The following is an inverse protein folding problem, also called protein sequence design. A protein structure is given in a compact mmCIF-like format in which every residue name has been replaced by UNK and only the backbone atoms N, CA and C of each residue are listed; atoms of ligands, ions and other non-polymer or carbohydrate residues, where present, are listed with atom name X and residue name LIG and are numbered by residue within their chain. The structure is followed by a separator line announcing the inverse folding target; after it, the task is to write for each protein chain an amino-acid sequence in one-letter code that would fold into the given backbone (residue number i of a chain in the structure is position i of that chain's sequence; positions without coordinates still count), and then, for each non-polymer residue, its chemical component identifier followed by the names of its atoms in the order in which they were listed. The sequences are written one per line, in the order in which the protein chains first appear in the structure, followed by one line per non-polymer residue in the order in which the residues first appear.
data_IF_094456761813
#
_entry.id   IF_094456761813
#
_cell.length_a   1.000
_cell.length_b   1.000
_cell.length_c   1.000
_cell.angle_alpha   90.00
_cell.angle_beta   90.00
_cell.angle_gamma   90.00
#
_symmetry.space_group_name_H-M   'P 1'
#
loop_
_entity.id
_entity.type
_entity.pdbx_description
1 polymer ?
#
# COMPACT_ATOMS: atom_id res chain seq x y z
N UNK A 1 -17.74 34.02 -13.72
CA UNK A 1 -17.55 32.72 -15.23
C UNK A 1 -16.58 32.23 -15.38
N UNK A 2 -15.44 32.84 -15.61
CA UNK A 2 -14.40 32.46 -15.91
C UNK A 2 -13.55 32.15 -14.67
N UNK A 3 -13.28 32.35 -13.63
CA UNK A 3 -12.66 31.98 -12.37
C UNK A 3 -12.97 30.65 -12.13
N UNK A 4 -14.11 29.74 -12.74
CA UNK A 4 -15.23 28.43 -12.54
C UNK A 4 -13.90 27.72 -13.51
N UNK A 5 -13.73 28.18 -14.57
CA UNK A 5 -13.11 27.51 -15.42
C UNK A 5 -11.64 27.05 -15.33
N UNK A 6 -11.45 27.98 -15.05
CA UNK A 6 -9.54 27.75 -14.57
C UNK A 6 -9.34 27.43 -13.16
N UNK A 7 -10.16 27.22 -12.59
CA UNK A 7 -10.43 26.32 -11.21
C UNK A 7 -10.86 24.31 -11.62
N UNK A 8 -11.51 24.54 -12.62
CA UNK A 8 -11.79 23.20 -12.98
C UNK A 8 -10.77 22.67 -14.09
N UNK A 9 -9.87 23.44 -14.84
CA UNK A 9 -8.78 22.84 -15.51
C UNK A 9 -7.60 23.08 -14.41
N UNK A 10 -6.79 23.91 -13.42
CA UNK A 10 -5.91 23.53 -12.48
C UNK A 10 -6.42 22.19 -11.82
N UNK A 11 -7.85 22.20 -11.41
CA UNK A 11 -7.42 20.40 -10.48
C UNK A 11 -7.50 19.16 -11.81
N UNK A 12 -7.74 19.12 -13.25
CA UNK A 12 -7.59 18.41 -14.00
C UNK A 12 -6.08 18.37 -14.37
N UNK A 13 -5.29 19.27 -14.23
CA UNK A 13 -3.76 19.68 -14.07
C UNK A 13 -3.14 19.11 -13.08
N UNK A 14 -4.11 18.90 -11.83
CA UNK A 14 -3.36 18.60 -10.86
C UNK A 14 -3.66 16.68 -10.20
N UNK A 15 -4.99 16.80 -11.07
CA UNK A 15 -5.17 14.84 -11.18
C UNK A 15 -4.04 14.41 -12.39
N UNK A 16 -3.81 14.94 -13.39
CA UNK A 16 -3.21 14.54 -14.49
C UNK A 16 -1.50 14.25 -13.97
N UNK A 17 -0.90 15.12 -13.09
CA UNK A 17 0.47 15.24 -12.47
C UNK A 17 0.30 14.12 -11.31
N UNK A 18 -0.30 14.18 -10.11
CA UNK A 18 -0.53 12.99 -9.69
C UNK A 18 -0.65 11.70 -10.51
N UNK A 19 -1.45 11.56 -11.58
CA UNK A 19 -1.69 10.45 -12.74
C UNK A 19 -0.13 10.39 -13.23
N UNK A 20 0.40 11.07 -13.59
CA UNK A 20 1.72 10.75 -14.37
C UNK A 20 3.20 10.63 -12.92
N UNK A 21 2.50 10.60 -12.02
CA UNK A 21 3.48 10.70 -10.80
C UNK A 21 4.07 11.62 -10.34
N UNK A 22 4.08 12.80 -10.52
CA UNK A 22 4.83 14.41 -10.76
C UNK A 22 4.90 14.87 -9.28
N UNK A 23 5.01 14.03 -8.06
CA UNK A 23 4.54 14.77 -6.56
C UNK A 23 5.37 15.78 -6.16
N UNK A 24 6.31 15.62 -6.69
CA UNK A 24 7.22 17.29 -6.27
C UNK A 24 6.42 18.49 -7.08
N UNK A 25 6.12 18.17 -7.97
CA UNK A 25 5.75 19.40 -9.29
C UNK A 25 3.73 19.72 -8.24
N UNK A 26 3.15 18.46 -8.33
CA UNK A 26 1.71 18.45 -7.40
C UNK A 26 2.57 19.26 -5.98
N UNK A 27 2.96 18.86 -4.95
CA UNK A 27 3.34 20.23 -3.90
C UNK A 27 3.69 21.33 -4.40
N UNK A 28 4.38 21.63 -5.53
CA UNK A 28 4.67 23.04 -6.24
C UNK A 28 3.53 23.98 -6.47
N UNK A 29 2.78 22.87 -7.62
CA UNK A 29 1.71 23.74 -8.22
C UNK A 29 0.56 23.73 -6.98
N UNK A 30 0.25 23.36 -6.23
CA UNK A 30 -0.81 23.55 -4.60
C UNK A 30 -0.37 24.22 -3.75
N UNK A 31 0.70 24.64 -3.82
CA UNK A 31 0.90 25.84 -2.89
C UNK A 31 1.54 26.87 -3.95
N UNK A 32 2.01 26.94 -5.19
CA UNK A 32 1.20 27.95 -5.37
C UNK A 32 -0.10 28.92 -5.72
N UNK A 33 -0.99 27.65 -6.47
CA UNK A 33 -2.44 27.96 -6.29
C UNK A 33 -2.42 28.35 -4.79
N UNK A 34 -2.41 27.92 -3.81
CA UNK A 34 -2.81 28.52 -2.35
C UNK A 34 -2.23 29.85 -2.32
N UNK A 35 -1.16 30.78 -2.87
CA UNK A 35 -0.47 31.59 -3.15
C UNK A 35 -1.50 32.82 -3.85
N UNK A 36 -1.66 32.47 -4.89
CA UNK A 36 -2.94 33.10 -5.48
C UNK A 36 -4.31 33.34 -4.97
N UNK A 37 -4.65 32.61 -4.16
CA UNK A 37 -6.46 33.19 -3.35
C UNK A 37 -7.16 32.72 -4.22
N UNK A 38 -6.99 31.30 -5.05
CA UNK A 38 -8.54 30.47 -5.77
C UNK A 38 -8.91 29.43 -4.62
N UNK A 39 -10.14 29.51 -4.40
CA UNK A 39 -10.96 28.81 -3.47
C UNK A 39 -10.86 27.30 -3.73
N UNK A 40 -10.87 26.37 -2.88
CA UNK A 40 -10.10 25.02 -3.06
C UNK A 40 -11.82 24.17 -3.19
N UNK A 41 -12.01 23.97 -3.99
CA UNK A 41 -13.51 22.81 -4.31
C UNK A 41 -13.01 21.41 -4.12
N UNK A 42 -13.06 20.40 -3.32
CA UNK A 42 -12.82 19.07 -3.52
C UNK A 42 -13.55 18.45 -4.42
N UNK A 43 -13.32 17.29 -5.44
CA UNK A 43 -14.09 15.85 -5.15
C UNK A 43 -14.49 15.45 -7.09
N UNK A 44 -13.75 14.18 -6.77
CA UNK A 44 -14.47 13.15 -7.34
C UNK A 44 -14.89 13.44 -9.10
N UNK A 45 -14.13 12.26 -9.24
CA UNK A 45 -14.33 11.18 -10.02
C UNK A 45 -13.75 10.93 -11.99
N UNK A 46 -13.31 10.13 -12.58
CA UNK A 46 -13.67 9.78 -14.28
C UNK A 46 -12.42 9.22 -15.07
N UNK A 47 -12.72 8.28 -14.85
CA UNK A 47 -12.62 6.78 -16.15
C UNK A 47 -11.14 7.37 -17.37
N UNK A 48 -10.73 6.13 -18.07
CA UNK A 48 -10.55 6.13 -19.80
C UNK A 48 -9.02 6.06 -20.52
N UNK A 49 -8.11 5.24 -19.99
CA UNK A 49 -7.14 4.51 -21.37
C UNK A 49 -6.33 3.55 -20.61
N UNK A 50 -7.14 2.64 -20.87
CA UNK A 50 -6.28 0.97 -20.56
C UNK A 50 -5.35 0.26 -20.75
N UNK A 51 -4.34 0.42 -22.15
CA UNK A 51 -3.48 -0.16 -22.67
C UNK A 51 -1.80 0.14 -22.05
N UNK A 52 -2.02 1.47 -21.86
CA UNK A 52 -0.21 1.79 -21.34
C UNK A 52 0.16 1.67 -19.61
N UNK A 53 -1.18 1.87 -19.03
CA UNK A 53 -1.26 1.93 -18.00
C UNK A 53 -1.36 0.59 -17.27
N UNK A 54 -2.23 0.19 -17.95
CA UNK A 54 -1.83 -1.63 -17.23
C UNK A 54 -1.21 -2.25 -17.43
N UNK A 55 -0.27 -2.20 -18.09
CA UNK A 55 1.05 -2.63 -18.60
C UNK A 55 2.19 -1.79 -17.33
N UNK A 56 1.99 -0.70 -17.10
CA UNK A 56 2.63 -0.13 -15.86
C UNK A 56 2.08 -0.97 -14.55
N UNK A 57 1.06 -0.83 -14.66
CA UNK A 57 0.36 -1.49 -13.40
C UNK A 57 1.04 -2.52 -13.56
N UNK A 58 1.03 -3.43 -14.13
CA UNK A 58 1.30 -4.82 -13.97
C UNK A 58 2.88 -4.89 -13.75
N UNK A 59 3.86 -4.15 -14.37
CA UNK A 59 4.85 -4.34 -14.05
C UNK A 59 5.13 -3.62 -12.66
N UNK A 60 4.73 -2.90 -11.81
CA UNK A 60 4.79 -2.33 -10.69
C UNK A 60 4.27 -3.71 -9.62
N UNK A 61 2.91 -4.22 -10.31
CA UNK A 61 2.61 -5.44 -9.28
C UNK A 61 3.62 -6.15 -9.38
N UNK A 62 3.91 -6.56 -10.29
CA UNK A 62 4.99 -8.31 -10.13
C UNK A 62 6.62 -7.76 -9.51
N UNK A 63 6.57 -6.42 -9.37
CA UNK A 63 7.95 -5.58 -8.99
C UNK A 63 7.96 -5.51 -7.14
N UNK A 64 6.30 -5.64 -6.83
CA UNK A 64 5.84 -5.77 -5.59
C UNK A 64 5.75 -7.03 -5.23
N UNK A 65 5.20 -8.09 -5.75
CA UNK A 65 5.15 -9.34 -5.68
C UNK A 65 6.33 -9.83 -5.53
N UNK A 66 7.42 -9.29 -6.34
CA UNK A 66 9.23 -9.83 -5.89
C UNK A 66 9.54 -9.67 -4.84
N UNK A 67 9.54 -8.53 -4.62
CA UNK A 67 9.69 -7.55 -3.09
C UNK A 67 9.30 -8.89 -1.98
N UNK A 68 7.72 -8.93 -2.32
CA UNK A 68 7.04 -9.63 -1.42
C UNK A 68 8.15 -11.15 -1.06
N UNK A 69 8.10 -11.71 -2.34
CA UNK A 69 8.77 -13.07 -2.46
C UNK A 69 10.21 -13.16 -2.31
N UNK A 70 10.96 -11.93 -2.13
CA UNK A 70 12.33 -11.86 -1.41
C UNK A 70 12.53 -11.52 -0.35
N UNK A 71 11.35 -10.80 0.29
CA UNK A 71 11.77 -10.30 1.86
C UNK A 71 11.89 -8.90 1.99
N UNK A 72 12.03 -8.23 0.83
CA UNK A 72 12.22 -7.05 0.68
C UNK A 72 11.29 -5.99 1.56
N UNK A 73 10.92 -6.04 2.54
CA UNK A 73 10.07 -5.21 3.23
C UNK A 73 10.44 -3.60 2.60
N UNK A 74 11.27 -3.35 2.97
CA UNK A 74 11.75 -1.63 2.69
C UNK A 74 11.50 -0.94 1.35
N UNK A 75 11.69 -1.87 0.30
CA UNK A 75 11.43 -1.48 -1.02
C UNK A 75 10.04 -1.97 -1.48
N UNK A 76 9.17 -3.28 -0.66
CA UNK A 76 7.53 -3.30 -0.91
C UNK A 76 6.91 -2.25 -0.24
N UNK A 77 7.19 -1.93 1.03
CA UNK A 77 6.43 -0.62 1.28
C UNK A 77 6.46 0.75 0.84
N UNK A 78 7.47 0.78 0.14
CA UNK A 78 8.05 1.97 -0.62
C UNK A 78 7.04 2.42 -1.51
N UNK A 79 6.81 0.99 -2.31
CA UNK A 79 6.06 1.00 -3.66
C UNK A 79 4.42 0.88 -3.11
N UNK A 80 4.54 0.54 -1.85
CA UNK A 80 2.69 0.15 -1.10
C UNK A 80 2.44 1.69 -0.81
N UNK A 81 3.30 2.58 -0.33
CA UNK A 81 2.85 3.97 0.36
C UNK A 81 2.87 4.79 -1.48
N UNK A 82 3.70 4.91 -2.47
CA UNK A 82 3.39 5.20 -3.12
C UNK A 82 2.52 5.06 -4.25
N UNK A 83 1.96 3.58 -4.50
CA UNK A 83 1.04 3.39 -5.43
C UNK A 83 0.03 2.88 -5.13
N UNK A 84 -0.53 2.95 -3.50
CA UNK A 84 -1.51 2.66 -3.16
C UNK A 84 -2.14 3.99 -1.97
N UNK A 85 -3.23 4.53 -2.16
CA UNK A 85 -3.96 5.39 -1.43
C UNK A 85 -4.35 4.92 -0.08
N UNK A 86 -3.67 5.55 0.83
CA UNK A 86 -3.59 5.82 2.81
C UNK A 86 -5.33 5.76 2.77
N UNK A 87 -5.81 6.22 1.85
CA UNK A 87 -8.07 6.66 2.62
C UNK A 87 -8.52 5.16 2.12
N UNK A 88 -7.86 4.83 0.84
CA UNK A 88 -8.45 3.44 0.59
C UNK A 88 -8.07 2.20 1.88
N UNK A 89 -7.23 2.33 2.36
CA UNK A 89 -6.66 1.19 3.29
C UNK A 89 -7.43 1.52 5.06
N UNK A 90 -7.51 2.82 5.01
CA UNK A 90 -7.79 3.36 6.32
C UNK A 90 -9.49 3.12 5.94
N UNK A 91 -10.31 2.93 5.39
CA UNK A 91 -11.59 3.10 4.82
C UNK A 91 -12.31 1.86 5.05
N UNK A 92 -11.32 0.65 4.99
CA UNK A 92 -11.70 -0.90 4.15
C UNK A 92 -11.02 -1.46 6.30
N UNK A 93 -11.78 -1.78 6.58
CA UNK A 93 -11.52 -3.00 7.80
C UNK A 93 -10.27 -4.19 6.84
N UNK A 94 -10.83 -4.95 5.91
CA UNK A 94 -10.13 -5.70 5.24
C UNK A 94 -8.65 -5.33 5.14
N UNK A 95 -8.44 -4.32 4.16
CA UNK A 95 -7.43 -3.96 4.18
C UNK A 95 -6.16 -3.64 4.89
N UNK A 96 -7.24 -2.94 5.95
CA UNK A 96 -5.93 -2.79 7.43
C UNK A 96 -5.85 -4.57 7.99
N UNK A 97 -6.65 -5.19 7.71
CA UNK A 97 -6.06 -6.58 7.75
C UNK A 97 -4.99 -7.02 7.45
N UNK A 98 -5.44 -6.72 5.89
CA UNK A 98 -4.09 -7.16 5.13
C UNK A 98 -2.69 -6.61 4.88
N UNK A 99 -2.99 -5.31 5.21
CA UNK A 99 -1.99 -4.68 5.85
C UNK A 99 -1.14 -5.05 7.33
N UNK A 100 -1.79 -5.54 7.75
CA UNK A 100 -1.03 -5.87 9.57
C UNK A 100 -0.55 -7.34 9.00
N UNK A 101 -1.32 -8.20 8.25
CA UNK A 101 -0.58 -9.09 7.85
C UNK A 101 0.52 -9.51 6.67
N UNK A 102 0.53 -8.11 6.16
CA UNK A 102 2.23 -8.31 5.41
C UNK A 102 3.65 -7.80 6.32
N UNK A 103 2.74 -6.86 7.64
CA UNK A 103 3.55 -6.45 8.31
C UNK A 103 4.51 -8.20 9.28
N UNK A 104 3.28 -8.62 9.80
CA UNK A 104 3.66 -10.17 10.14
C UNK A 104 4.33 -10.68 9.38
N UNK A 105 4.00 -10.67 8.26
CA UNK A 105 4.83 -11.81 6.67
C UNK A 105 6.32 -11.91 7.06
N UNK A 106 6.73 -10.19 6.72
CA UNK A 106 7.83 -9.64 6.63
C UNK A 106 8.41 -10.10 8.16
N UNK A 107 8.15 -9.78 9.29
CA UNK A 107 8.80 -9.53 10.78
C UNK A 107 9.05 -11.68 10.66
N UNK A 108 8.25 -12.81 10.10
CA UNK A 108 8.67 -13.67 10.43
C UNK A 108 9.64 -14.21 8.86
N UNK A 109 9.45 -13.46 7.79
CA UNK A 109 9.97 -14.00 6.73
C UNK A 109 11.54 -14.45 6.90
N UNK A 110 12.48 -13.80 7.29
CA UNK A 110 13.97 -14.70 7.75
C UNK A 110 13.95 -15.44 8.87
N UNK A 111 12.86 -15.79 9.79
CA UNK A 111 12.75 -16.83 10.95
C UNK A 111 12.27 -18.12 10.02
N UNK A 112 11.70 -17.97 9.01
CA UNK A 112 10.74 -19.43 8.44
C UNK A 112 11.94 -20.64 8.02
N UNK A 113 11.77 -21.96 8.81
CA UNK A 113 12.62 -22.84 8.38
C UNK A 113 13.19 -23.01 6.94
N UNK A 114 12.53 -23.07 6.14
CA UNK A 114 12.71 -23.15 5.11
C UNK A 114 13.31 -21.68 3.93
N UNK A 115 13.35 -20.60 4.55
CA UNK A 115 14.31 -19.88 4.14
C UNK A 115 15.69 -19.71 4.25
N UNK A 116 15.96 -19.92 3.00
CA UNK A 116 17.61 -19.83 2.59
C UNK A 116 18.61 -18.58 2.81
N UNK A 117 17.83 -17.55 3.14
CA UNK A 117 19.04 -16.30 3.47
C UNK A 117 18.25 -15.86 4.37
N UNK A 118 18.60 -16.69 5.45
CA UNK A 118 18.70 -16.28 7.11
C UNK A 118 19.44 -15.14 6.72
N UNK A 119 18.67 -14.24 7.70
CA UNK A 119 19.15 -12.91 8.28
C UNK A 119 18.49 -12.56 9.44
N UNK A 120 19.58 -12.99 10.45
CA UNK A 120 18.65 -12.66 11.99
C UNK A 120 19.08 -11.11 12.46
N UNK A 121 19.84 -10.02 11.57
CA UNK A 121 19.68 -8.99 11.83
C UNK A 121 18.59 -7.91 11.20
N UNK A 122 17.96 -8.63 9.87
CA UNK A 122 17.10 -8.45 9.18
C UNK A 122 15.64 -8.94 9.57
N UNK A 123 15.61 -10.03 10.45
CA UNK A 123 14.51 -10.01 11.34
C UNK A 123 14.38 -9.40 12.60
N UNK A 124 15.53 -8.85 13.41
CA UNK A 124 15.15 -7.99 14.67
C UNK A 124 14.50 -6.95 14.08
N UNK A 125 14.78 -6.70 12.74
CA UNK A 125 14.56 -4.81 12.67
C UNK A 125 12.91 -5.43 12.14
N UNK A 126 12.98 -5.77 11.25
CA UNK A 126 11.50 -6.39 10.81
C UNK A 126 10.57 -6.35 11.89
N UNK A 127 10.84 -7.40 12.77
CA UNK A 127 9.91 -7.62 14.26
C UNK A 127 9.67 -6.11 15.32
N UNK A 128 11.00 -5.72 14.79
CA UNK A 128 11.07 -4.07 15.72
C UNK A 128 9.50 -3.14 15.23
N UNK A 129 9.96 -3.01 14.22
CA UNK A 129 8.99 -2.34 12.84
C UNK A 129 7.84 -2.91 12.94
N UNK A 130 7.48 -4.42 12.75
CA UNK A 130 5.92 -4.94 13.19
C UNK A 130 5.41 -4.17 15.03
N UNK A 131 6.27 -4.60 15.38
CA UNK A 131 5.80 -3.94 17.36
C UNK A 131 5.88 -2.43 16.91
N UNK A 132 6.47 -1.40 16.29
CA UNK A 132 5.78 0.04 16.03
C UNK A 132 4.64 0.09 15.55
N UNK A 133 4.68 -0.56 14.60
CA UNK A 133 3.20 -1.14 13.84
C UNK A 133 1.89 -1.08 14.59
N UNK A 134 1.88 -1.92 15.62
CA UNK A 134 1.00 -2.28 16.13
C UNK A 134 0.69 -1.27 17.48
N UNK A 135 1.87 -0.52 17.84
CA UNK A 135 2.05 0.75 18.64
C UNK A 135 1.15 2.04 18.29
N UNK A 136 1.31 2.02 17.14
CA UNK A 136 0.63 2.77 16.41
C UNK A 136 -0.79 2.83 16.33
N UNK A 137 -1.59 4.20 15.98
CA UNK A 137 -3.09 4.61 16.24
C UNK A 137 -3.68 3.30 14.94
N UNK A 138 -2.81 2.60 13.85
CA UNK A 138 -3.58 2.08 12.84
C UNK A 138 -3.14 0.75 13.69
N UNK A 139 -2.16 0.15 14.36
CA UNK A 139 -2.28 -1.32 14.49
C UNK A 139 -3.15 -1.29 15.81
N UNK A 140 -3.38 -0.25 16.50
CA UNK A 140 -4.33 -0.27 17.64
C UNK A 140 -6.05 -0.57 17.36
N UNK A 141 -6.45 0.29 16.34
CA UNK A 141 -7.53 0.02 15.83
C UNK A 141 -8.01 -1.35 14.98
N UNK A 142 -6.86 -2.50 14.94
CA UNK A 142 -6.76 -3.12 14.22
C UNK A 142 -6.83 -4.79 15.49
N UNK A 143 -6.23 -4.36 17.11
CA UNK A 143 -6.89 -4.93 17.56
C UNK A 143 -8.44 -5.67 17.93
N UNK A 144 -9.07 -5.44 17.25
CA UNK A 144 -10.41 -5.61 17.46
C UNK A 144 -10.81 -7.28 16.50
N UNK A 145 -10.07 -7.11 15.86
CA UNK A 145 -10.53 -8.48 14.95
C UNK A 145 -10.12 -10.16 15.40
N UNK A 146 -10.79 -10.71 15.83
CA UNK A 146 -10.93 -12.28 15.76
C UNK A 146 -9.35 -13.03 15.67
N UNK A 147 -8.96 -12.87 13.91
CA UNK A 147 -8.64 -13.56 13.36
C UNK A 147 -7.29 -12.98 13.94
N UNK A 148 -6.93 -11.64 14.01
CA UNK A 148 -5.34 -11.27 14.33
C UNK A 148 -4.97 -11.01 15.39
N UNK A 149 -6.00 -11.24 16.15
CA UNK A 149 -5.71 -11.24 17.93
C UNK A 149 -4.22 -11.94 18.34
N UNK A 150 -4.23 -13.45 17.87
CA UNK A 150 -3.13 -14.12 18.09
C UNK A 150 -1.72 -13.58 18.11
N UNK A 151 -1.39 -12.96 17.11
CA UNK A 151 -0.64 -11.91 16.08
C UNK A 151 -0.12 -10.88 16.96
N UNK A 152 -0.70 -10.39 17.90
CA UNK A 152 -0.22 -9.20 18.49
C UNK A 152 0.93 -9.89 20.06
N UNK A 153 0.60 -11.40 20.03
CA UNK A 153 1.37 -11.70 20.94
C UNK A 153 3.11 -12.11 20.27
N UNK A 154 3.46 -11.60 18.81
CA UNK A 154 4.56 -12.33 17.99
C UNK A 154 5.47 -11.60 18.77
N UNK A 155 6.10 -10.56 18.47
CA UNK A 155 7.18 -9.67 19.21
C UNK A 155 7.13 -10.06 20.44
N UNK A 156 6.72 -10.15 21.33
CA UNK A 156 6.57 -10.63 22.76
C UNK A 156 7.28 -12.09 22.96
N UNK A 157 6.99 -12.55 21.87
CA UNK A 157 7.70 -13.85 22.31
C UNK A 157 8.79 -14.57 21.69
N UNK A 158 9.19 -15.21 23.14
CA UNK A 158 10.97 -15.47 22.31
C UNK A 158 10.67 -16.84 21.79
N UNK A 159 12.03 -17.05 20.13
CA UNK A 159 11.42 -17.63 19.44
C UNK A 159 10.07 -18.39 19.22
N UNK A 160 9.65 -17.38 18.28
CA UNK A 160 7.98 -17.56 18.00
C UNK A 160 7.95 -18.34 16.75
N UNK A 161 9.10 -19.18 16.07
CA UNK A 161 8.94 -20.22 15.37
C UNK A 161 8.80 -21.69 15.80
N UNK A 162 8.99 -21.75 17.01
CA UNK A 162 9.22 -23.14 18.05
C UNK A 162 7.33 -23.00 18.78
N UNK A 163 6.82 -21.54 19.02
CA UNK A 163 5.63 -21.54 19.80
C UNK A 163 4.30 -22.24 18.79
N UNK A 164 3.55 -23.03 19.91
CA UNK A 164 2.94 -24.09 18.94
C UNK A 164 1.60 -23.21 18.81
N UNK A 165 0.69 -21.93 19.24
CA UNK A 165 0.27 -21.14 18.51
C UNK A 165 0.95 -20.09 17.11
N UNK A 166 1.86 -20.15 16.95
CA UNK A 166 2.31 -19.49 15.68
C UNK A 166 2.74 -21.05 14.42
N UNK A 167 2.38 -21.93 14.75
CA UNK A 167 2.88 -23.64 13.74
C UNK A 167 1.99 -22.90 12.60
N UNK A 168 0.96 -22.36 12.55
CA UNK A 168 0.67 -21.87 11.29
C UNK A 168 1.08 -20.67 10.39
N UNK A 169 1.62 -19.66 11.24
CA UNK A 169 2.28 -19.20 10.66
C UNK A 169 3.34 -19.16 9.93
N UNK A 170 4.39 -20.03 10.31
CA UNK A 170 5.89 -20.82 9.88
C UNK A 170 5.47 -21.93 9.12
N UNK A 171 4.25 -22.43 8.58
CA UNK A 171 3.57 -23.67 7.91
C UNK A 171 4.56 -22.62 6.59
N UNK A 172 4.20 -23.69 5.43
CA UNK A 172 4.36 -23.26 3.84
C UNK A 172 3.36 -22.79 3.74
N UNK A 173 2.16 -22.83 3.75
CA UNK A 173 0.53 -22.53 3.01
C UNK A 173 1.06 -21.23 3.60
N UNK A 174 0.62 -20.86 4.48
CA UNK A 174 0.85 -19.48 5.21
C UNK A 174 1.31 -18.28 4.13
N UNK A 175 2.76 -18.26 3.47
CA UNK A 175 2.66 -17.49 2.59
C UNK A 175 2.49 -17.06 1.06
N UNK A 176 1.87 -18.26 1.12
CA UNK A 176 1.29 -18.93 -0.34
C UNK A 176 -0.27 -18.23 -0.63
N UNK A 177 -0.65 -18.36 0.86
CA UNK A 177 -1.68 -17.38 1.41
C UNK A 177 -1.85 -16.36 1.66
N UNK A 178 -0.81 -15.60 1.93
CA UNK A 178 -0.80 -14.29 1.93
C UNK A 178 -0.50 -13.50 0.41
N UNK A 179 0.40 -13.93 -0.19
CA UNK A 179 0.48 -13.94 -1.45
C UNK A 179 -0.45 -13.27 -2.36
N UNK A 180 -1.65 -15.01 -2.23
CA UNK A 180 -2.35 -14.63 -3.01
C UNK A 180 -3.64 -13.24 -2.59
N UNK A 181 -3.78 -13.48 -1.42
CA UNK A 181 -4.84 -11.70 -0.54
C UNK A 181 -3.84 -10.61 -1.08
N UNK A 182 -2.80 -10.82 -1.19
CA UNK A 182 -2.33 -9.40 -2.16
C UNK A 182 -2.19 -9.40 -3.58
N UNK A 183 -2.21 -10.45 -4.11
CA UNK A 183 -1.99 -10.25 -5.26
C UNK A 183 -3.74 -10.12 -5.79
N UNK A 184 -4.37 -10.64 -5.19
CA UNK A 184 -5.98 -10.36 -5.82
C UNK A 184 -6.14 -8.43 -5.03
N UNK A 185 -5.60 -8.10 -4.12
CA UNK A 185 -6.02 -6.67 -4.08
C UNK A 185 -5.07 -5.43 -4.82
N UNK A 186 -3.99 -6.04 -5.51
CA UNK A 186 -3.37 -5.63 -6.65
C UNK A 186 -4.06 -5.69 -7.87
N UNK A 187 -4.49 -6.95 -7.80
CA UNK A 187 -5.53 -7.14 -9.16
C UNK A 187 -7.04 -5.97 -9.02
N UNK A 188 -7.00 -5.77 -8.03
CA UNK A 188 -8.36 -4.90 -7.64
C UNK A 188 -7.60 -3.46 -7.73
N UNK A 189 -6.96 -2.79 -7.02
CA UNK A 189 -6.39 -1.87 -6.94
C UNK A 189 -5.96 -1.30 -8.35
N UNK A 190 -5.22 -1.85 -8.76
CA UNK A 190 -5.03 -1.35 -10.46
C UNK A 190 -4.96 -1.74 -11.30
N UNK A 191 -6.90 -2.41 -11.31
CA UNK A 191 -7.55 -2.59 -12.13
C UNK A 191 -8.85 -1.50 -12.39
N UNK A 192 -8.95 -0.80 -11.28
CA UNK A 192 -9.80 0.04 -10.55
C UNK A 192 -9.32 1.75 -10.62
N UNK A 193 -8.18 2.22 -11.26
CA UNK A 193 -7.55 2.98 -10.76
C UNK A 193 -8.39 4.39 -11.99
N UNK A 194 -9.28 4.93 -11.44
CA UNK A 194 -9.60 5.75 -12.35
C UNK A 194 -8.48 7.28 -12.83
N UNK A 195 -8.90 7.36 -13.95
CA UNK A 195 -7.84 8.23 -14.55
C UNK A 195 -8.57 9.41 -14.53
N UNK A 196 -7.26 10.09 -15.14
CA UNK A 196 -7.60 11.74 -15.43
C UNK A 196 -8.49 12.42 -16.11
N UNK A 197 -9.27 13.49 -15.47
CA UNK A 197 -10.53 13.90 -16.42
C UNK A 197 -9.60 14.98 -17.77
N UNK A 198 -8.46 15.32 -17.67
CA UNK A 198 -7.69 16.14 -18.58
C UNK A 198 -7.59 14.75 -19.76
N UNK A 199 -7.47 13.70 -19.68
CA UNK A 199 -7.40 12.94 -20.67
C UNK A 199 -8.58 12.14 -21.37
N UNK A 200 -9.75 12.40 -20.94
CA UNK A 200 -10.97 11.77 -21.34
C UNK A 200 -11.37 13.16 -22.21
N UNK A 201 -10.66 14.74 -22.10
CA UNK A 201 -11.14 15.80 -22.75
C UNK A 201 -10.07 16.00 -23.84
N UNK A 202 -9.09 15.25 -24.22
CA UNK A 202 -8.63 15.07 -25.12
C UNK A 202 -8.77 14.32 -26.37
N UNK A 203 -9.65 12.95 -26.31
CA UNK A 203 -10.23 12.52 -26.81
C UNK A 203 -11.64 12.09 -27.40
N UNK A 204 -12.06 13.18 -27.41
CA UNK A 204 -13.19 13.86 -27.84
C UNK A 204 -13.65 14.83 -28.93
#
# INVERSE_FOLDING_TARGET
MSQSIDFRINDFVTEYLDYKGFNDTVGIFLKERKTRQEPIQQLTNGNHLQDTDHEKCQIIKNEMLKYFDDGNREEFFRLWLKHIPANIIDSDPSLKSLEFLLYAHFSIYYLRPNNRNKNEQAAKENMQEFKTYMESIKGQAISQTSEILPLFALPFVTSPDKHASFQELFSNEWPVQIRKKVSNFFDWIFSNRPLPRLVELLEN
#
